data_IF_705504059146
#
_entry.id   IF_705504059146
#
_cell.length_a   1.000
_cell.length_b   1.000
_cell.length_c   1.000
_cell.angle_alpha   90.00
_cell.angle_beta   90.00
_cell.angle_gamma   90.00
#
_symmetry.space_group_name_H-M   'P 1'
#
loop_
_entity.id
_entity.type
_entity.pdbx_description
1 polymer ?
#
# COMPACT_ATOMS: atom_id res chain seq x y z
N UNK A 1 -17.18 -5.60 5.44
CA UNK A 1 -16.75 -4.90 6.39
C UNK A 1 -16.19 -3.60 6.70
N UNK A 2 -16.24 -2.55 6.54
CA UNK A 2 -15.58 -1.68 6.20
C UNK A 2 -14.12 -1.59 6.28
N UNK A 3 -12.97 -1.72 5.50
CA UNK A 3 -11.98 -1.14 5.65
C UNK A 3 -11.39 -0.41 6.36
N UNK A 4 -10.41 -0.12 7.67
CA UNK A 4 -9.82 0.74 8.57
C UNK A 4 -8.60 0.80 8.66
N UNK A 5 -8.06 1.70 9.11
CA UNK A 5 -6.30 1.88 9.25
C UNK A 5 -5.93 0.82 10.37
N UNK A 6 -7.30 0.34 11.39
CA UNK A 6 -6.54 -0.35 12.18
C UNK A 6 -6.60 -1.91 11.35
N UNK A 7 -7.75 -2.44 10.59
CA UNK A 7 -7.65 -3.57 10.14
C UNK A 7 -6.58 -3.65 8.96
N UNK A 8 -6.11 -2.81 7.92
CA UNK A 8 -5.16 -2.75 7.58
C UNK A 8 -3.88 -2.91 8.53
N UNK A 9 -3.53 -2.42 9.88
CA UNK A 9 -2.10 -2.73 10.33
C UNK A 9 -2.27 -4.34 10.74
N UNK A 10 -3.56 -4.69 11.53
CA UNK A 10 -3.78 -5.80 12.02
C UNK A 10 -3.37 -6.86 10.79
N UNK A 11 -3.61 -6.79 10.00
CA UNK A 11 -2.96 -7.43 8.46
C UNK A 11 -2.18 -7.43 8.13
N UNK A 12 -0.73 -6.61 8.45
CA UNK A 12 0.31 -5.94 8.23
C UNK A 12 1.04 -7.31 8.63
N UNK A 13 2.39 -7.76 8.05
CA UNK A 13 2.84 -8.68 8.18
C UNK A 13 4.28 -8.50 8.29
N UNK A 14 4.96 -8.96 9.27
CA UNK A 14 6.30 -8.39 9.05
C UNK A 14 7.72 -9.76 8.71
N UNK A 15 8.73 -9.09 8.12
CA UNK A 15 9.73 -9.97 7.85
C UNK A 15 9.76 -10.70 6.39
N UNK A 16 8.38 -10.32 5.81
CA UNK A 16 8.19 -11.20 4.31
C UNK A 16 8.00 -9.94 3.81
N UNK A 17 8.56 -10.72 2.44
CA UNK A 17 8.27 -10.13 1.03
C UNK A 17 7.50 -11.15 0.21
N UNK A 18 6.45 -10.51 -0.40
CA UNK A 18 5.07 -11.40 -0.88
C UNK A 18 5.43 -11.36 -2.72
N UNK A 19 6.83 -12.22 -3.16
CA UNK A 19 7.02 -12.12 -4.09
C UNK A 19 5.97 -12.27 -4.98
N UNK A 20 5.36 -12.83 -4.82
CA UNK A 20 3.58 -13.44 -5.75
C UNK A 20 3.30 -11.68 -6.40
N UNK A 21 3.46 -10.73 -5.44
CA UNK A 21 2.32 -9.81 -5.95
C UNK A 21 2.87 -9.30 -7.01
N UNK A 22 1.98 -8.62 -8.12
CA UNK A 22 2.55 -8.22 -9.38
C UNK A 22 2.04 -6.33 -9.43
N UNK A 23 2.14 -5.91 -9.84
CA UNK A 23 2.07 -4.06 -10.11
C UNK A 23 0.53 -3.38 -10.38
N UNK A 24 -0.07 -2.78 -9.57
CA UNK A 24 -0.90 -2.47 -9.23
C UNK A 24 -1.89 -2.55 -10.57
N UNK A 25 -2.81 -3.08 -10.70
CA UNK A 25 -4.27 -2.75 -12.20
C UNK A 25 -4.88 -2.24 -12.22
N UNK A 26 -5.55 -2.92 -10.94
CA UNK A 26 -7.07 -1.73 -10.13
C UNK A 26 -6.68 -0.16 -9.72
N UNK A 27 -7.50 0.26 -10.29
CA UNK A 27 -7.20 1.88 -9.72
C UNK A 27 -5.83 2.41 -9.90
N UNK A 28 -4.97 1.75 -10.82
CA UNK A 28 -3.57 2.13 -11.43
C UNK A 28 -3.68 3.63 -11.68
N UNK A 29 -4.56 4.21 -12.86
CA UNK A 29 -4.45 5.35 -13.05
C UNK A 29 -4.99 6.50 -11.96
N UNK A 30 -5.70 6.00 -11.22
CA UNK A 30 -6.26 6.93 -9.75
C UNK A 30 -4.86 7.30 -9.14
N UNK A 31 -4.29 5.96 -8.77
CA UNK A 31 -3.19 6.11 -7.92
C UNK A 31 -1.75 6.80 -8.61
N UNK A 32 -1.72 6.64 -9.82
CA UNK A 32 -0.86 7.89 -10.58
C UNK A 32 -1.15 9.31 -10.56
N UNK A 33 -2.29 10.05 -10.74
CA UNK A 33 -2.73 11.09 -10.75
C UNK A 33 -3.10 11.62 -9.10
N UNK A 34 -3.31 11.14 -8.19
CA UNK A 34 -3.07 11.48 -6.74
C UNK A 34 -1.34 11.30 -6.73
N UNK A 35 -0.50 11.16 -6.71
CA UNK A 35 0.78 10.66 -6.47
C UNK A 35 1.33 11.80 -7.44
N UNK A 36 0.94 11.99 -8.47
CA UNK A 36 1.97 12.80 -9.36
C UNK A 36 1.97 14.31 -9.12
N UNK A 37 3.67 14.78 -8.82
CA UNK A 37 3.75 15.98 -8.10
C UNK A 37 3.83 15.89 -6.77
N UNK A 38 3.68 15.34 -6.09
CA UNK A 38 2.94 15.15 -4.99
C UNK A 38 3.75 14.30 -4.21
N UNK A 39 4.66 13.03 -4.75
CA UNK A 39 5.36 11.92 -4.62
C UNK A 39 6.06 12.00 -3.38
N UNK A 40 6.36 13.19 -2.59
CA UNK A 40 7.28 13.53 -1.10
C UNK A 40 6.35 13.38 0.16
N UNK A 41 5.04 14.38 -0.21
CA UNK A 41 3.60 14.46 0.50
C UNK A 41 2.97 12.72 0.75
N UNK A 42 2.87 12.08 -0.81
CA UNK A 42 2.65 11.02 -0.61
C UNK A 42 3.36 9.98 0.63
N UNK A 43 4.82 9.85 0.14
CA UNK A 43 5.79 9.00 0.74
C UNK A 43 5.58 9.40 2.26
N UNK A 44 5.63 10.54 3.10
CA UNK A 44 5.57 10.75 4.65
C UNK A 44 3.73 10.66 4.67
N UNK A 45 3.39 10.70 4.15
CA UNK A 45 1.63 10.34 4.79
C UNK A 45 1.23 8.42 4.88
N UNK A 46 2.01 7.47 3.86
CA UNK A 46 2.16 6.52 4.00
C UNK A 46 3.32 5.69 5.19
N UNK A 47 4.27 6.56 5.68
CA UNK A 47 5.13 6.88 6.57
C UNK A 47 4.20 6.69 7.66
N UNK A 48 3.63 7.88 8.19
CA UNK A 48 3.03 8.38 9.47
C UNK A 48 1.82 7.28 9.34
N UNK A 49 0.97 7.02 8.07
CA UNK A 49 -0.36 5.96 8.52
C UNK A 49 0.04 4.81 8.70
N UNK A 50 0.83 4.10 7.99
CA UNK A 50 1.05 2.80 8.18
C UNK A 50 2.58 2.06 8.96
N UNK A 51 2.94 3.48 10.01
CA UNK A 51 4.09 3.11 10.99
C UNK A 51 5.47 2.27 10.16
N UNK A 52 6.02 0.96 10.95
CA UNK A 52 7.03 0.74 10.56
C UNK A 52 6.72 -0.12 9.22
N UNK A 53 8.05 0.05 8.63
CA UNK A 53 7.74 -1.08 7.47
C UNK A 53 7.88 -2.57 8.10
N UNK A 54 7.48 -3.23 7.01
CA UNK A 54 7.12 -4.78 7.48
C UNK A 54 8.56 -4.91 6.85
N UNK A 55 9.15 -5.06 6.26
CA UNK A 55 10.68 -5.69 5.40
C UNK A 55 11.45 -4.37 4.91
N UNK A 56 12.79 -5.13 4.32
CA UNK A 56 13.49 -4.15 3.82
C UNK A 56 14.43 -4.93 2.71
N UNK A 57 14.32 -6.27 2.57
CA UNK A 57 15.25 -7.09 2.30
C UNK A 57 13.78 -7.18 0.69
N UNK A 58 13.43 -6.57 0.24
CA UNK A 58 12.83 -6.65 -1.25
C UNK A 58 14.21 -7.03 -2.52
N UNK A 59 13.54 -6.96 -3.44
CA UNK A 59 14.35 -6.97 -4.51
C UNK A 59 14.87 -6.12 -5.02
N UNK A 60 14.87 -4.58 -4.48
CA UNK A 60 15.55 -3.72 -4.45
C UNK A 60 16.07 -2.57 -2.83
N UNK A 61 15.72 -3.75 -2.18
CA UNK A 61 16.42 -3.63 -0.57
C UNK A 61 15.39 -2.10 -0.01
N UNK A 62 14.33 -2.14 -0.70
CA UNK A 62 13.69 -0.90 -0.05
C UNK A 62 12.48 -0.57 1.10
N UNK A 63 12.22 0.15 1.98
CA UNK A 63 11.25 0.01 2.57
C UNK A 63 9.99 -0.71 2.38
N UNK A 64 9.20 -1.95 2.38
CA UNK A 64 8.21 -2.07 2.16
C UNK A 64 6.91 -2.49 3.43
N UNK A 65 5.60 -1.85 2.92
CA UNK A 65 4.48 -2.52 4.01
C UNK A 65 3.67 -3.34 3.20
N UNK A 66 3.76 -4.91 3.83
CA UNK A 66 3.36 -6.14 3.08
C UNK A 66 2.05 -6.26 4.13
N UNK A 67 1.17 -6.58 3.49
CA UNK A 67 -0.16 -6.83 3.83
C UNK A 67 -1.04 -8.38 3.22
N UNK A 68 -1.44 -9.29 4.41
CA UNK A 68 -2.31 -10.65 3.91
C UNK A 68 -3.42 -10.65 4.52
N UNK A 69 -4.68 -10.32 3.40
CA UNK A 69 -5.70 -10.35 4.17
C UNK A 69 -6.29 -12.38 3.88
N UNK A 70 -7.71 -11.87 5.20
CA UNK A 70 -8.00 -13.29 5.64
C UNK A 70 -8.56 -13.99 4.08
N UNK A 71 -8.88 -13.75 3.24
CA UNK A 71 -9.22 -14.19 1.73
C UNK A 71 -8.27 -14.82 1.16
N UNK A 72 -7.32 -14.33 1.42
CA UNK A 72 -5.31 -14.47 0.52
C UNK A 72 -5.23 -13.44 -0.29
N UNK A 73 -5.87 -12.72 -0.35
CA UNK A 73 -5.37 -11.48 -1.17
C UNK A 73 -4.27 -10.75 -0.91
N UNK A 74 -3.21 -9.84 -1.02
CA UNK A 74 -2.22 -9.81 -0.70
C UNK A 74 -2.04 -8.20 -1.29
N UNK A 75 -1.75 -7.63 -0.46
CA UNK A 75 -1.31 -5.82 -0.77
C UNK A 75 -0.03 -5.54 -0.22
N UNK A 76 1.08 -4.85 -1.01
CA UNK A 76 1.99 -4.47 -0.92
C UNK A 76 2.59 -2.94 -1.35
N UNK A 77 3.17 -2.12 -0.70
CA UNK A 77 3.07 -0.87 -0.67
C UNK A 77 4.82 -0.83 -0.61
N UNK A 78 5.48 0.24 -1.53
CA UNK A 78 7.05 -0.29 -1.78
C UNK A 78 7.41 1.28 -1.51
N UNK A 79 8.27 1.78 -0.71
CA UNK A 79 9.40 3.10 -1.11
C UNK A 79 10.48 2.78 -2.16
N UNK A 80 10.17 2.91 -3.21
CA UNK A 80 11.32 2.99 -4.11
C UNK A 80 12.76 4.19 -4.25
N UNK A 81 13.85 3.52 -4.12
CA UNK A 81 14.83 4.84 -4.04
C UNK A 81 14.46 5.80 -2.44
N UNK A 82 13.59 5.63 -1.33
CA UNK A 82 13.02 6.40 -0.81
C UNK A 82 12.24 7.61 -1.21
N UNK A 83 11.41 7.79 -2.37
CA UNK A 83 11.63 8.75 -2.80
C UNK A 83 9.87 8.76 -3.57
N UNK A 84 9.32 7.37 -3.92
CA UNK A 84 8.10 7.26 -4.76
C UNK A 84 7.56 5.87 -3.66
N UNK A 85 6.37 5.90 -3.64
CA UNK A 85 5.33 4.99 -3.24
C UNK A 85 4.85 4.42 -4.23
N UNK A 86 4.75 3.56 -4.30
CA UNK A 86 3.88 2.12 -5.48
C UNK A 86 3.38 1.10 -4.80
N UNK A 87 2.74 0.63 -5.72
CA UNK A 87 1.52 -0.69 -4.77
C UNK A 87 1.76 -1.77 -6.07
N UNK A 88 2.13 -2.72 -5.41
CA UNK A 88 1.78 -4.05 -5.89
C UNK A 88 1.12 -5.44 -5.07
N UNK A 89 0.59 -5.67 -5.77
CA UNK A 89 -0.81 -6.32 -5.14
C UNK A 89 -1.03 -7.74 -5.94
N UNK A 90 -1.44 -9.18 -4.78
CA UNK A 90 -1.99 -10.58 -5.57
C UNK A 90 -3.72 -10.38 -5.33
N UNK A 91 -4.33 -10.54 -6.23
CA UNK A 91 -5.76 -11.05 -6.31
C UNK A 91 -5.77 -12.53 -5.69
N UNK A 92 -6.42 -13.26 -4.80
CA UNK A 92 -6.73 -14.26 -4.03
C UNK A 92 -8.59 -13.98 -4.11
N UNK A 93 -9.29 -12.66 -3.99
CA UNK A 93 -10.72 -12.69 -3.93
C UNK A 93 -10.65 -11.00 -4.24
N UNK A 94 -11.40 -11.18 -5.11
CA UNK A 94 -11.71 -9.66 -5.94
C UNK A 94 -11.92 -8.38 -4.93
N UNK A 95 -13.44 -8.68 -4.21
CA UNK A 95 -13.63 -7.93 -3.56
C UNK A 95 -13.15 -7.19 -2.25
N UNK A 96 -12.00 -8.44 -1.56
CA UNK A 96 -11.37 -8.05 -0.56
C UNK A 96 -10.32 -7.03 -1.80
N UNK A 97 -9.66 -7.68 -2.46
CA UNK A 97 -9.05 -6.54 -2.88
C UNK A 97 -8.99 -5.14 -3.13
N UNK A 98 -10.43 -5.02 -3.73
CA UNK A 98 -10.76 -3.54 -3.97
C UNK A 98 -11.09 -2.74 -3.32
N UNK A 99 -11.67 -3.70 -1.93
CA UNK A 99 -11.94 -2.69 -0.94
C UNK A 99 -10.93 -2.57 0.14
N UNK A 100 -9.45 -3.15 0.21
CA UNK A 100 -8.25 -2.52 0.90
C UNK A 100 -7.32 -1.38 -0.55
N UNK A 101 -7.33 -1.76 -1.52
CA UNK A 101 -7.23 -0.50 -2.28
C UNK A 101 -7.59 0.86 -2.00
N UNK A 102 -9.47 0.29 -2.12
CA UNK A 102 -9.87 1.89 -2.52
C UNK A 102 -9.96 3.09 -0.69
N UNK A 103 -9.94 2.13 0.08
CA UNK A 103 -9.77 2.68 1.53
C UNK A 103 -8.02 3.27 1.64
N UNK A 104 -7.18 1.92 0.97
CA UNK A 104 -5.59 2.82 1.20
C UNK A 104 -5.69 3.98 0.00
N UNK A 105 -6.27 4.70 -1.07
CA UNK A 105 -6.41 6.19 -2.01
C UNK A 105 -7.08 6.74 -1.33
N UNK A 106 -8.26 6.12 -0.73
CA UNK A 106 -9.31 7.30 -0.15
C UNK A 106 -8.60 7.63 1.36
N UNK A 107 -7.81 7.47 1.94
CA UNK A 107 -7.54 7.53 2.97
C UNK A 107 -6.13 8.36 2.61
N UNK A 108 -5.22 7.94 1.52
CA UNK A 108 -3.72 8.57 1.10
C UNK A 108 -4.62 10.25 0.59
N UNK A 109 -5.48 10.29 -0.22
CA UNK A 109 -6.32 11.77 -0.87
C UNK A 109 -6.58 12.28 0.19
N UNK A 110 -7.63 12.10 1.79
CA UNK A 110 -8.14 12.40 2.87
C UNK A 110 -7.07 13.23 3.16
N UNK A 111 -5.91 12.94 4.00
CA UNK A 111 -4.62 13.57 4.46
C UNK A 111 -3.95 14.01 3.34
N UNK A 112 -3.90 14.07 2.02
CA UNK A 112 -3.59 15.41 0.94
C UNK A 112 -4.46 16.32 0.98
N UNK A 113 -5.36 16.38 1.03
CA UNK A 113 -6.32 17.45 0.98
C UNK A 113 -6.14 18.32 2.47
N UNK A 114 -5.83 17.65 3.55
CA UNK A 114 -5.56 18.18 4.60
C UNK A 114 -3.94 19.19 4.97
N UNK A 115 -3.06 18.94 3.50
CA UNK A 115 -1.88 19.92 3.89
C UNK A 115 -2.14 21.03 3.05
#
# INVERSE_FOLDING_TARGET
MAYTLQTFIHHKVFGNHLSKCKPLTYRKEDWLHLTRGRERSVRLIIRVMLGVPSAHHGPNEHAMWCFQFPKGSLLTVHLHRGTVAEISTYEADKDELEEAVDYLLEEVAARLRQL
#
